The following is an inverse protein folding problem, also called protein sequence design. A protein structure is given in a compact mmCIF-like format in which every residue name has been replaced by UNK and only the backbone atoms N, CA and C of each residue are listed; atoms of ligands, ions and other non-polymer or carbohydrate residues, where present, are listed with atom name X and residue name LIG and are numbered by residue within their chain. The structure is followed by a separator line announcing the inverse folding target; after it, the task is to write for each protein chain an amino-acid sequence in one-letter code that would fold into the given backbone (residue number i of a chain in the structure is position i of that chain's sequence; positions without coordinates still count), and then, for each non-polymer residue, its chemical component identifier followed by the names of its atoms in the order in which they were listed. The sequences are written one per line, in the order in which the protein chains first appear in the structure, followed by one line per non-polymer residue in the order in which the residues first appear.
data_IF_390167203923
#
_entry.id   IF_390167203923
#
_cell.length_a   1.000
_cell.length_b   1.000
_cell.length_c   1.000
_cell.angle_alpha   90.00
_cell.angle_beta   90.00
_cell.angle_gamma   90.00
#
_symmetry.space_group_name_H-M   'P 1'
#
loop_
_entity.id
_entity.type
_entity.pdbx_description
1 polymer ?
#
# COMPACT_ATOMS: atom_id res chain seq x y z
N UNK A 1 -13.02 -14.51 6.05
CA UNK A 1 -12.38 -13.52 5.56
C UNK A 1 -10.53 -13.87 6.22
N UNK A 2 -9.71 -13.50 5.10
CA UNK A 2 -8.22 -13.78 5.68
C UNK A 2 -7.95 -12.49 6.21
N UNK A 3 -7.50 -12.47 7.63
CA UNK A 3 -6.85 -11.15 7.80
C UNK A 3 -5.41 -10.70 7.68
N UNK A 4 -5.45 -9.28 7.26
CA UNK A 4 -3.81 -8.84 6.49
C UNK A 4 -3.13 -8.78 7.30
N UNK A 5 -1.89 -9.00 7.22
CA UNK A 5 -1.32 -9.34 8.47
C UNK A 5 -0.12 -8.32 7.90
N UNK A 6 0.11 -7.98 9.31
CA UNK A 6 0.96 -6.73 9.34
C UNK A 6 1.43 -6.51 10.24
N UNK A 7 3.10 -6.38 9.76
CA UNK A 7 4.17 -6.56 10.88
C UNK A 7 4.55 -5.11 11.25
N UNK A 8 4.96 -4.93 12.40
CA UNK A 8 4.97 -3.71 12.82
C UNK A 8 6.65 -3.85 13.54
N UNK A 9 7.70 -2.89 12.61
CA UNK A 9 9.23 -3.25 13.37
C UNK A 9 9.72 -1.30 13.79
N UNK A 10 8.93 -1.76 15.21
CA UNK A 10 9.10 -0.29 16.10
C UNK A 10 10.37 -0.25 17.13
N UNK A 11 10.66 0.06 17.67
CA UNK A 11 12.04 0.18 18.58
C UNK A 11 11.65 0.52 19.50
N UNK A 12 10.44 1.57 19.47
CA UNK A 12 10.10 2.12 20.94
C UNK A 12 9.03 1.50 21.12
N UNK A 13 8.64 1.12 22.37
CA UNK A 13 7.94 0.08 22.73
C UNK A 13 6.63 0.52 22.89
N UNK A 14 6.54 2.09 23.24
CA UNK A 14 5.33 2.84 23.88
C UNK A 14 4.99 2.94 22.20
N UNK A 15 5.09 3.54 21.73
CA UNK A 15 4.77 3.60 20.08
C UNK A 15 4.14 2.36 19.74
N UNK A 16 4.51 1.18 19.41
CA UNK A 16 4.97 0.05 19.04
C UNK A 16 3.55 -0.63 19.55
N UNK A 17 3.18 -0.61 21.21
CA UNK A 17 2.19 -0.83 21.66
C UNK A 17 1.16 0.26 21.19
N UNK A 18 1.05 1.49 21.34
CA UNK A 18 0.11 2.48 20.94
C UNK A 18 -0.84 1.91 19.18
N UNK A 19 0.47 2.00 18.57
CA UNK A 19 -0.36 1.55 16.78
C UNK A 19 -0.97 -0.12 16.80
N UNK A 20 0.13 -0.97 17.73
CA UNK A 20 -0.84 -2.43 17.79
C UNK A 20 -2.27 -2.12 18.27
N UNK A 21 -2.29 -1.62 19.60
CA UNK A 21 -3.49 -1.52 20.45
C UNK A 21 -4.56 -0.51 19.18
N UNK A 22 -4.22 0.54 18.32
CA UNK A 22 -5.41 0.95 17.18
C UNK A 22 -5.68 -0.23 16.24
N UNK A 23 -4.40 -0.46 15.89
CA UNK A 23 -5.10 -1.62 14.54
C UNK A 23 -5.77 -2.91 15.32
N UNK A 24 -5.17 -3.74 16.58
CA UNK A 24 -5.83 -4.58 16.92
C UNK A 24 -7.38 -4.14 17.53
N UNK A 25 -8.11 -2.71 17.13
CA UNK A 25 -9.42 -2.52 17.52
C UNK A 25 -10.40 -2.64 16.06
N UNK A 26 -9.42 -2.57 14.99
CA UNK A 26 -10.17 -2.90 13.77
C UNK A 26 -10.70 -4.59 13.70
N UNK A 27 -10.22 -5.53 14.35
CA UNK A 27 -10.64 -6.51 14.21
C UNK A 27 -9.81 -7.58 13.03
N UNK A 28 -9.76 -6.91 11.99
CA UNK A 28 -9.32 -7.57 10.55
C UNK A 28 -7.83 -7.65 10.18
N UNK A 29 -6.71 -7.37 11.39
CA UNK A 29 -5.38 -7.32 11.39
C UNK A 29 -4.83 -8.43 11.91
N UNK A 30 -3.83 -9.41 11.73
CA UNK A 30 -2.73 -10.26 12.25
C UNK A 30 -1.90 -9.65 12.38
N UNK A 31 -1.58 -8.89 14.17
CA UNK A 31 -0.49 -8.19 13.71
C UNK A 31 0.59 -8.77 14.58
N UNK A 32 2.10 -8.64 14.10
CA UNK A 32 3.19 -9.31 14.43
C UNK A 32 4.32 -7.75 14.85
N UNK A 33 4.32 -7.14 16.70
CA UNK A 33 5.61 -6.52 16.35
C UNK A 33 6.99 -7.33 17.05
N UNK A 34 8.07 -6.38 16.12
CA UNK A 34 9.14 -6.54 16.60
C UNK A 34 9.94 -5.36 16.70
N UNK A 35 11.38 -5.57 17.25
CA UNK A 35 12.12 -3.97 17.62
C UNK A 35 12.82 -3.53 16.54
N UNK A 36 13.13 -4.91 15.82
CA UNK A 36 14.29 -4.23 15.04
C UNK A 36 13.81 -5.37 13.38
N UNK A 37 14.92 -4.43 12.62
CA UNK A 37 15.17 -5.39 11.08
C UNK A 37 15.67 -6.79 11.30
N UNK A 38 16.70 -7.54 12.11
CA UNK A 38 16.72 -8.86 12.40
C UNK A 38 16.05 -9.43 12.91
N UNK A 39 15.28 -9.53 13.99
CA UNK A 39 14.04 -9.77 14.27
C UNK A 39 12.95 -9.86 13.16
N UNK A 40 12.80 -9.10 12.15
CA UNK A 40 11.53 -9.62 11.72
C UNK A 40 12.20 -10.45 10.85
N UNK A 41 13.45 -10.26 10.05
CA UNK A 41 14.07 -11.31 9.15
C UNK A 41 14.07 -12.58 10.01
N UNK A 42 14.30 -12.54 10.78
CA UNK A 42 13.95 -14.03 11.64
C UNK A 42 12.34 -14.64 11.46
N UNK A 43 11.52 -14.30 11.19
CA UNK A 43 10.15 -14.52 10.76
C UNK A 43 10.02 -15.36 9.65
N UNK A 44 11.02 -15.97 8.94
CA UNK A 44 10.93 -16.25 7.49
C UNK A 44 9.51 -17.18 7.63
N UNK A 45 8.78 -18.28 8.30
CA UNK A 45 7.52 -18.71 8.11
C UNK A 45 6.37 -17.90 8.02
N UNK A 46 6.26 -16.37 8.87
CA UNK A 46 5.39 -15.53 8.62
C UNK A 46 5.82 -14.74 7.64
N UNK A 47 4.73 -14.79 6.61
CA UNK A 47 4.88 -13.88 5.62
C UNK A 47 3.91 -12.33 5.86
N UNK A 48 4.09 -11.29 5.94
CA UNK A 48 3.69 -10.12 6.36
C UNK A 48 2.48 -9.61 5.07
N UNK A 49 1.97 -9.41 4.68
CA UNK A 49 1.08 -8.42 3.54
C UNK A 49 1.70 -7.24 3.45
N UNK A 50 1.63 -6.35 4.75
CA UNK A 50 2.48 -5.13 4.82
C UNK A 50 2.99 -5.28 6.22
N UNK A 51 4.13 -4.09 5.79
CA UNK A 51 5.36 -3.82 7.08
C UNK A 51 5.28 -2.64 7.13
N UNK A 52 4.92 -2.17 8.84
CA UNK A 52 5.07 -0.88 9.20
C UNK A 52 7.05 -0.66 9.74
N UNK A 53 7.34 0.44 9.41
CA UNK A 53 8.83 0.23 10.12
C UNK A 53 9.08 1.66 10.04
N UNK A 54 9.78 1.84 12.17
CA UNK A 54 10.13 3.53 12.64
C UNK A 54 11.43 3.77 11.45
N UNK A 55 11.15 4.78 11.08
CA UNK A 55 12.20 5.62 10.85
C UNK A 55 13.59 5.77 11.60
N UNK A 56 13.41 5.77 12.01
CA UNK A 56 14.45 5.73 13.37
C UNK A 56 15.60 4.18 12.91
N UNK A 57 15.10 3.18 12.84
CA UNK A 57 15.37 2.00 12.29
C UNK A 57 16.62 2.34 11.21
N UNK A 58 16.26 3.04 10.31
CA UNK A 58 16.53 3.13 9.02
C UNK A 58 18.21 3.87 9.04
N UNK A 59 18.51 3.91 9.91
CA UNK A 59 19.94 4.79 10.17
C UNK A 59 20.67 4.19 8.98
N UNK A 60 21.77 5.07 8.84
CA UNK A 60 22.96 5.56 7.49
C UNK A 60 23.34 4.06 7.15
N UNK A 61 22.55 3.74 6.18
CA UNK A 61 23.19 2.90 4.93
C UNK A 61 22.42 1.29 4.92
N UNK A 62 21.91 0.66 6.06
CA UNK A 62 21.30 -0.41 5.89
C UNK A 62 19.95 -0.79 5.32
N UNK A 63 20.32 -1.18 3.99
CA UNK A 63 19.19 -1.63 3.30
C UNK A 63 18.34 -2.76 3.82
N UNK A 64 16.93 -2.38 4.09
CA UNK A 64 16.31 -3.22 5.23
C UNK A 64 15.53 -3.78 3.85
N UNK A 65 15.36 -5.52 4.22
CA UNK A 65 14.24 -6.10 3.47
C UNK A 65 13.32 -6.77 4.41
N UNK A 66 11.66 -6.44 4.09
CA UNK A 66 10.74 -7.07 4.68
C UNK A 66 9.69 -7.73 3.79
N UNK A 67 10.37 -8.07 2.43
CA UNK A 67 9.57 -8.93 1.77
C UNK A 67 7.72 -8.93 1.71
N UNK A 68 7.72 -7.04 2.16
CA UNK A 68 6.58 -6.99 2.01
C UNK A 68 6.62 -5.72 1.53
N UNK A 69 5.29 -5.08 1.53
CA UNK A 69 5.28 -3.55 1.01
C UNK A 69 5.35 -3.17 2.59
N UNK A 70 6.07 -1.71 2.39
CA UNK A 70 6.63 -0.84 3.48
C UNK A 70 6.21 -0.16 3.64
N UNK A 71 5.66 0.74 4.75
CA UNK A 71 5.59 1.95 5.28
C UNK A 71 6.25 2.54 6.48
N UNK A 72 7.09 3.37 5.99
CA UNK A 72 7.61 4.26 6.82
C UNK A 72 6.94 5.10 7.85
N UNK A 73 6.87 5.02 9.48
CA UNK A 73 6.60 5.71 10.59
C UNK A 73 7.51 6.91 10.69
N UNK A 74 7.31 8.22 10.11
CA UNK A 74 8.17 9.38 10.63
C UNK A 74 7.55 10.48 11.86
N UNK A 75 8.17 10.95 12.04
CA UNK A 75 7.97 12.40 12.64
C UNK A 75 7.34 13.34 11.69
N UNK A 76 7.92 13.41 10.55
CA UNK A 76 7.98 14.79 9.67
C UNK A 76 7.85 13.95 7.92
N UNK A 77 7.07 14.60 7.13
CA UNK A 77 7.02 14.12 5.58
C UNK A 77 8.29 14.45 5.00
N UNK A 78 9.65 15.42 5.28
CA UNK A 78 10.26 15.77 4.73
C UNK A 78 11.37 14.42 4.95
N UNK A 79 11.52 13.56 6.46
CA UNK A 79 12.58 12.08 6.99
C UNK A 79 11.51 10.97 6.11
N UNK A 80 10.52 10.96 6.34
CA UNK A 80 9.38 10.18 5.61
C UNK A 80 9.94 9.87 4.32
N UNK A 81 9.78 11.19 3.53
CA UNK A 81 10.21 10.73 2.06
C UNK A 81 11.43 10.65 1.63
N UNK A 82 12.73 11.39 2.80
CA UNK A 82 14.35 10.53 2.30
C UNK A 82 14.37 9.35 2.58
N UNK A 83 13.68 8.86 3.80
CA UNK A 83 13.68 7.17 4.18
C UNK A 83 13.31 6.54 3.20
N UNK A 84 11.85 6.88 2.47
CA UNK A 84 11.39 5.85 1.51
C UNK A 84 12.31 5.56 0.59
N UNK A 85 13.01 6.35 -0.40
CA UNK A 85 13.86 6.17 -1.30
C UNK A 85 15.22 5.54 -0.83
N UNK A 86 15.57 4.92 0.48
CA UNK A 86 16.42 4.37 0.74
C UNK A 86 15.33 2.80 1.35
N UNK A 87 14.35 2.77 1.07
CA UNK A 87 13.61 1.02 0.71
C UNK A 87 13.23 0.66 -0.45
N UNK A 88 13.57 -0.34 -0.82
CA UNK A 88 13.33 -0.79 -2.63
C UNK A 88 11.75 -1.03 -2.31
N UNK A 89 10.94 -1.85 -1.34
CA UNK A 89 9.42 -1.70 -1.33
C UNK A 89 8.76 -1.06 -0.75
N UNK A 90 9.32 0.05 -0.25
CA UNK A 90 8.56 1.43 0.27
C UNK A 90 7.61 1.87 -0.51
N UNK A 91 6.76 1.82 0.24
CA UNK A 91 4.93 2.34 -0.61
C UNK A 91 4.41 3.31 -0.01
N UNK A 92 4.90 4.19 1.02
CA UNK A 92 4.16 5.64 1.61
C UNK A 92 5.00 5.62 2.79
N UNK A 93 4.78 6.63 3.33
CA UNK A 93 4.75 6.99 4.67
C UNK A 93 3.35 7.58 5.50
N UNK A 94 3.82 7.65 6.61
CA UNK A 94 2.60 7.62 7.83
C UNK A 94 3.24 8.63 8.73
N UNK A 95 2.77 10.00 9.24
CA UNK A 95 3.20 9.84 10.77
C UNK A 95 2.74 9.35 12.15
N UNK A 96 3.89 9.60 12.96
CA UNK A 96 3.60 8.91 14.49
C UNK A 96 2.21 8.93 15.18
N UNK A 97 2.09 10.18 15.01
CA UNK A 97 0.60 10.69 15.15
C UNK A 97 -0.57 10.53 14.40
N UNK A 98 -0.57 9.81 13.20
CA UNK A 98 -1.60 9.94 12.58
C UNK A 98 -2.57 9.10 13.31
N UNK A 99 -3.88 8.96 12.87
CA UNK A 99 -5.31 8.69 13.45
C UNK A 99 -5.54 6.96 12.96
N UNK A 100 -6.35 6.38 13.61
CA UNK A 100 -6.28 4.83 13.25
C UNK A 100 -6.71 4.68 11.95
N UNK A 101 -7.80 5.76 11.09
CA UNK A 101 -8.24 6.16 10.25
C UNK A 101 -7.08 6.13 8.69
N UNK A 102 -6.11 6.76 8.80
CA UNK A 102 -5.43 7.10 8.32
C UNK A 102 -4.48 5.78 7.91
N UNK A 103 -3.92 5.29 9.11
CA UNK A 103 -3.28 4.36 9.28
C UNK A 103 -4.23 2.75 8.33
N UNK A 104 -5.42 2.40 8.51
CA UNK A 104 -5.84 1.38 7.65
C UNK A 104 -6.44 1.88 6.50
N UNK A 105 -6.57 3.39 5.46
CA UNK A 105 -6.45 3.90 4.39
C UNK A 105 -5.51 3.65 3.64
N UNK A 106 -4.45 3.83 4.68
CA UNK A 106 -2.86 3.81 3.92
C UNK A 106 -2.05 2.38 4.05
N UNK A 107 -2.98 0.99 4.95
CA UNK A 107 -2.87 0.05 5.07
C UNK A 107 -3.61 -0.52 3.76
N UNK A 108 -5.00 -0.51 3.49
CA UNK A 108 -5.58 -0.56 2.23
C UNK A 108 -5.05 -0.42 1.55
N UNK A 109 -4.75 0.78 0.87
CA UNK A 109 -4.46 1.32 -0.49
C UNK A 109 -2.69 0.50 -0.36
N UNK A 110 -1.92 0.32 0.17
CA UNK A 110 -0.59 -0.95 -0.17
C UNK A 110 -1.09 -1.96 -0.44
N UNK A 111 -1.81 -2.72 0.78
CA UNK A 111 -2.56 -3.81 0.56
C UNK A 111 -3.36 -4.37 -1.05
N UNK A 112 -4.01 -3.38 -1.30
CA UNK A 112 -5.19 -3.59 -2.52
C UNK A 112 -4.12 -4.14 -3.68
N UNK A 113 -4.37 -4.95 -3.94
CA UNK A 113 -3.57 -4.29 -5.44
C UNK A 113 -4.04 -3.09 -6.36
N UNK A 114 -3.35 -2.38 -6.91
CA UNK A 114 -3.78 -0.82 -7.73
C UNK A 114 -4.90 -1.81 -8.93
N UNK A 115 -6.36 -1.14 -8.19
CA UNK A 115 -7.15 -1.66 -9.38
C UNK A 115 -6.97 -0.43 -10.44
N UNK A 116 -7.20 -0.46 -11.32
CA UNK A 116 -6.99 0.20 -12.60
C UNK A 116 -8.78 1.59 -12.68
N UNK A 117 -8.75 1.49 -11.40
CA UNK A 117 -10.27 2.59 -11.19
C UNK A 117 -10.05 3.42 -9.97
N UNK A 118 -9.39 4.55 -11.21
CA UNK A 118 -10.04 5.58 -11.49
C UNK A 118 -9.46 6.40 -12.31
N UNK A 119 -8.32 6.21 -13.05
CA UNK A 119 -8.42 7.25 -14.41
C UNK A 119 -8.73 6.23 -15.73
N UNK A 120 -9.10 4.89 -15.83
CA UNK A 120 -9.50 3.90 -16.40
C UNK A 120 -10.80 4.29 -16.86
N UNK A 121 -12.18 4.69 -16.28
CA UNK A 121 -13.37 5.05 -16.79
C UNK A 121 -13.78 5.76 -17.39
N UNK A 122 -13.36 6.84 -17.95
CA UNK A 122 -13.41 7.65 -19.01
C UNK A 122 -12.40 7.65 -20.21
N UNK A 123 -11.34 7.09 -20.25
CA UNK A 123 -10.86 6.11 -20.60
C UNK A 123 -11.46 4.98 -21.85
N UNK A 124 -12.68 3.82 -20.66
CA UNK A 124 -13.42 2.70 -21.16
C UNK A 124 -14.81 3.45 -22.01
N UNK A 125 -15.25 4.75 -21.16
CA UNK A 125 -16.44 5.13 -22.15
C UNK A 125 -15.93 5.98 -23.00
N UNK A 126 -14.81 6.18 -23.43
CA UNK A 126 -14.29 6.82 -24.73
C UNK A 126 -14.31 6.20 -25.75
N UNK A 127 -13.44 4.81 -25.39
CA UNK A 127 -13.79 3.39 -25.96
C UNK A 127 -14.85 2.77 -26.23
N UNK A 128 -15.25 2.80 -25.65
CA UNK A 128 -16.67 1.80 -25.90
C UNK A 128 -17.46 2.74 -26.63
N UNK A 129 -17.70 4.52 -26.77
CA UNK A 129 -17.92 5.30 -27.53
C UNK A 129 -17.52 5.57 -29.02
N UNK A 130 -16.45 4.78 -29.08
CA UNK A 130 -15.32 5.18 -30.25
C UNK A 130 -15.51 3.45 -31.11
N UNK A 131 -15.84 2.84 -30.33
CA UNK A 131 -16.53 1.41 -30.82
C UNK A 131 -17.62 1.52 -31.59
N UNK A 132 -18.43 1.84 -30.61
CA UNK A 132 -19.64 2.17 -30.91
C UNK A 132 -19.69 3.06 -32.67
N UNK A 133 -19.31 4.36 -32.43
CA UNK A 133 -19.06 4.92 -33.81
C UNK A 133 -18.61 4.30 -35.15
N UNK A 134 -17.54 3.16 -35.15
CA UNK A 134 -17.24 2.53 -36.06
C UNK A 134 -18.23 1.48 -36.07
N UNK A 135 -18.75 1.20 -35.50
CA UNK A 135 -19.94 -0.34 -35.71
C UNK A 135 -21.15 0.49 -36.49
N UNK A 136 -21.53 1.42 -36.49
CA UNK A 136 -22.57 2.45 -36.82
C UNK A 136 -21.98 3.00 -38.34
N UNK A 137 -20.48 3.21 -37.99
CA UNK A 137 -20.15 3.80 -39.51
C UNK A 137 -20.03 2.96 -40.49
N UNK A 138 -19.61 1.33 -40.01
CA UNK A 138 -19.54 0.39 -40.88
C UNK A 138 -20.98 -0.15 -41.79
N UNK A 139 -22.14 -0.41 -40.69
CA UNK A 139 -23.25 -0.27 -40.93
C UNK A 139 -23.84 0.73 -42.19
N UNK A 140 -23.48 2.00 -42.07
CA UNK A 140 -24.12 2.90 -42.79
C UNK A 140 -23.42 2.97 -44.29
N UNK A 141 -21.94 2.16 -44.29
CA UNK A 141 -21.26 2.32 -45.31
C UNK A 141 -22.08 0.52 -46.13
N UNK A 142 -22.26 0.14 -45.69
CA UNK A 142 -22.87 -1.46 -45.90
C UNK A 142 -24.02 -1.03 -46.87
N UNK A 143 -24.52 -0.27 -45.99
CA UNK A 143 -26.17 0.38 -46.39
C UNK A 143 -26.35 0.76 -47.84
N UNK A 144 -25.10 1.72 -48.16
CA UNK A 144 -24.89 2.58 -49.05
C UNK A 144 -24.56 1.95 -50.39
N UNK A 145 -23.57 0.26 -49.74
CA UNK A 145 -23.19 -0.32 -50.96
C UNK A 145 -24.31 -1.34 -51.58
N UNK A 146 -25.35 -1.26 -50.66
CA UNK A 146 -26.63 -2.66 -51.05
C UNK A 146 -27.51 -1.41 -51.45
N UNK A 147 -27.53 -0.52 -51.13
CA UNK A 147 -28.08 0.73 -51.93
C UNK A 147 -27.93 1.89 -53.05
#
# INVERSE_FOLDING_TARGET
MAQTRVLLVVAHPVIGSGIETLLRLEKRYDLRRVAGAAEAAALRDWRPDVALIDGTLLGSGARVHLGAPTLVLSGTETDGRALLRRLPEGRGWLRKDATAAEFVKMIDGVTRPMSPATLGTLGAIVLVLLVLAVILLLIYLLWLAIY
#
